data_IF_436520400072
#
_entry.id   IF_436520400072
#
_cell.length_a   1.000
_cell.length_b   1.000
_cell.length_c   1.000
_cell.angle_alpha   90.00
_cell.angle_beta   90.00
_cell.angle_gamma   90.00
#
_symmetry.space_group_name_H-M   'P 1'
#
loop_
_entity.id
_entity.type
_entity.pdbx_description
1 polymer ?
#
# COMPACT_ATOMS: atom_id res chain seq x y z
N UNK A 1 -13.98 5.04 -8.72
CA UNK A 1 -13.63 3.30 -8.82
C UNK A 1 -12.65 3.32 -7.89
N UNK A 2 -10.99 4.42 -7.92
CA UNK A 2 -10.36 3.97 -7.11
C UNK A 2 -10.46 4.03 -6.06
N UNK A 3 -12.02 4.24 -5.17
CA UNK A 3 -11.89 4.59 -3.97
C UNK A 3 -12.21 2.78 -3.52
N UNK A 4 -12.65 2.20 -4.72
CA UNK A 4 -13.63 0.93 -4.04
C UNK A 4 -12.35 -0.07 -4.63
N UNK A 5 -11.63 0.11 -5.61
CA UNK A 5 -10.25 -0.91 -5.76
C UNK A 5 -9.13 -0.55 -4.38
N UNK A 6 -9.22 0.85 -4.45
CA UNK A 6 -8.26 0.78 -3.03
C UNK A 6 -8.95 0.23 -2.03
N UNK A 7 -10.53 0.56 -1.80
CA UNK A 7 -10.78 -0.27 0.01
C UNK A 7 -10.85 -1.84 -0.07
N UNK A 8 -10.97 -2.04 -1.63
CA UNK A 8 -10.89 -3.26 -1.48
C UNK A 8 -9.67 -4.31 -1.06
N UNK A 9 -8.82 -3.78 -1.53
CA UNK A 9 -6.71 -4.14 -1.71
C UNK A 9 -6.62 -3.77 -0.57
N UNK A 10 -7.33 -3.14 0.18
CA UNK A 10 -6.52 -2.71 2.14
C UNK A 10 -7.13 -3.65 2.65
N UNK A 11 -9.02 -3.73 2.46
CA UNK A 11 -9.08 -5.31 3.16
C UNK A 11 -8.63 -6.77 2.82
N UNK A 12 -8.10 -6.46 1.67
CA UNK A 12 -7.29 -8.05 1.54
C UNK A 12 -6.37 -7.99 2.32
N UNK A 13 -5.67 -6.97 2.84
CA UNK A 13 -4.23 -6.91 3.82
C UNK A 13 -4.98 -7.62 5.42
N UNK A 14 -6.00 -7.29 5.05
CA UNK A 14 -6.30 -8.33 6.60
C UNK A 14 -6.61 -9.81 7.03
N UNK A 15 -6.35 -10.35 5.28
CA UNK A 15 -6.67 -12.13 5.53
C UNK A 15 -5.62 -12.41 6.34
N UNK A 16 -5.81 -13.41 6.81
CA UNK A 16 -4.90 -14.78 7.60
C UNK A 16 -4.05 -15.10 6.39
N UNK A 17 -4.82 -15.35 5.28
CA UNK A 17 -3.85 -15.85 4.16
C UNK A 17 -2.28 -15.05 3.48
N UNK A 18 -1.37 -15.30 3.93
CA UNK A 18 -0.26 -14.41 3.85
C UNK A 18 0.22 -14.05 2.46
N UNK A 19 -0.20 -15.00 1.54
CA UNK A 19 0.04 -14.55 -0.03
C UNK A 19 -0.99 -14.06 -0.33
N UNK A 20 -2.30 -13.89 0.02
CA UNK A 20 -3.19 -12.96 -0.16
C UNK A 20 -2.98 -11.17 0.48
N UNK A 21 -2.45 -11.58 1.53
CA UNK A 21 -1.66 -9.99 2.02
C UNK A 21 -0.85 -9.13 0.96
N UNK A 22 0.53 -10.35 1.14
CA UNK A 22 1.07 -10.04 -0.28
C UNK A 22 0.76 -9.44 -1.68
N UNK A 23 -0.10 -10.44 -2.10
CA UNK A 23 -0.75 -10.12 -3.39
C UNK A 23 -1.17 -8.20 -3.55
N UNK A 24 -2.24 -8.64 -1.77
CA UNK A 24 -2.85 -6.91 -1.95
C UNK A 24 -1.92 -5.79 -1.87
N UNK A 25 -1.13 -5.82 -0.69
CA UNK A 25 0.25 -5.16 -0.68
C UNK A 25 0.90 -5.07 -1.99
N UNK A 26 1.50 -5.51 -2.80
CA UNK A 26 2.54 -5.07 -3.99
C UNK A 26 0.98 -4.70 -5.05
N UNK A 27 -0.52 -4.92 -5.30
CA UNK A 27 -1.24 -4.23 -6.07
C UNK A 27 -1.53 -2.80 -5.45
N UNK A 28 -1.72 -2.94 -3.63
CA UNK A 28 -1.66 -1.43 -3.87
C UNK A 28 -0.33 -0.32 -3.90
N UNK A 29 0.72 -0.78 -4.00
CA UNK A 29 1.91 -0.10 -4.21
C UNK A 29 1.84 0.26 -5.71
N UNK A 30 1.51 -1.12 -7.15
CA UNK A 30 1.19 -0.43 -8.48
C UNK A 30 0.20 0.73 -8.89
N UNK A 31 -0.73 0.90 -7.79
CA UNK A 31 -1.78 1.60 -7.80
C UNK A 31 -1.56 2.88 -7.90
N UNK A 32 -1.24 4.03 -8.55
CA UNK A 32 -0.65 5.67 -7.98
C UNK A 32 -1.91 6.20 -6.73
N UNK A 33 -3.21 5.97 -7.28
CA UNK A 33 -4.50 6.12 -6.33
C UNK A 33 -4.17 5.87 -5.18
N UNK A 34 -3.08 5.22 -4.61
CA UNK A 34 -3.56 4.54 -2.88
C UNK A 34 -2.50 5.72 -2.48
N UNK A 35 -1.86 6.87 -2.87
CA UNK A 35 -1.30 7.58 -2.18
C UNK A 35 -2.09 8.35 -1.57
N UNK A 36 -3.72 8.89 -2.00
CA UNK A 36 -4.83 9.64 -1.79
C UNK A 36 -5.63 8.93 -0.53
N UNK A 37 -5.41 7.76 -0.35
CA UNK A 37 -6.08 7.06 1.16
C UNK A 37 -5.35 6.45 2.01
N UNK A 38 -5.41 7.48 3.03
CA UNK A 38 -4.67 7.33 3.92
C UNK A 38 -4.83 6.17 4.91
N UNK A 39 -6.01 5.61 4.99
CA UNK A 39 -6.30 4.50 5.67
C UNK A 39 -5.36 3.10 5.29
N UNK A 40 -5.01 3.29 3.63
CA UNK A 40 -4.33 2.37 2.67
C UNK A 40 -2.67 2.40 3.68
N UNK A 41 -2.52 3.67 2.94
CA UNK A 41 -1.31 4.14 3.82
C UNK A 41 -0.90 3.79 4.83
N UNK A 42 -1.39 3.83 6.13
CA UNK A 42 -1.62 3.60 7.58
C UNK A 42 -1.28 2.19 7.40
N UNK A 43 -2.02 1.48 6.95
CA UNK A 43 -2.22 0.06 6.67
C UNK A 43 -1.24 -0.74 6.53
N UNK A 44 -0.22 -0.10 5.48
CA UNK A 44 0.66 -0.42 4.70
C UNK A 44 2.03 -0.39 5.70
N UNK A 45 2.48 1.09 6.51
CA UNK A 45 3.07 1.31 7.63
C UNK A 45 3.11 0.35 8.92
N UNK A 46 1.76 -0.51 9.11
CA UNK A 46 1.43 -1.05 10.59
C UNK A 46 1.94 -2.25 9.99
N UNK A 47 1.70 -2.98 8.44
CA UNK A 47 2.72 -4.17 8.14
C UNK A 47 3.98 -4.35 7.62
N UNK A 48 4.56 -3.06 7.43
CA UNK A 48 6.00 -2.88 7.82
C UNK A 48 7.21 -3.80 9.63
N UNK A 49 5.84 -4.15 10.45
CA UNK A 49 5.99 -4.74 11.47
C UNK A 49 5.35 -5.69 11.62
N UNK A 50 4.77 -6.65 10.51
CA UNK A 50 3.95 -8.14 10.52
C UNK A 50 5.45 -9.09 10.93
N UNK A 51 4.74 -9.83 11.99
CA UNK A 51 5.60 -10.77 12.26
C UNK A 51 6.54 -12.29 10.80
N UNK A 52 5.30 -11.93 9.78
CA UNK A 52 5.88 -12.45 9.05
C UNK A 52 6.60 -11.43 7.69
N UNK A 53 7.77 -12.32 7.72
CA UNK A 53 9.06 -10.96 6.75
C UNK A 53 8.56 -10.91 5.25
N UNK A 54 7.64 -12.01 4.87
CA UNK A 54 7.25 -11.97 3.54
C UNK A 54 6.34 -11.06 3.28
N UNK A 55 5.73 -10.25 4.27
CA UNK A 55 4.39 -9.53 4.28
C UNK A 55 5.44 -8.40 4.50
N UNK A 56 6.32 -8.21 6.32
CA UNK A 56 6.65 -7.00 6.16
C UNK A 56 7.71 -6.39 5.11
N UNK A 57 8.47 -7.07 4.52
CA UNK A 57 9.27 -7.19 2.93
C UNK A 57 8.37 -6.40 2.06
N UNK A 58 7.29 -7.00 1.66
CA UNK A 58 6.21 -6.38 0.78
C UNK A 58 5.94 -5.02 1.08
N UNK A 59 5.34 -4.92 2.41
CA UNK A 59 5.02 -3.72 2.70
C UNK A 59 6.14 -2.42 2.57
N UNK A 60 7.33 -2.52 2.70
CA UNK A 60 8.40 -1.91 2.42
C UNK A 60 8.84 -1.78 1.01
N UNK A 61 8.92 -2.24 0.52
CA UNK A 61 8.91 -2.36 -1.11
C UNK A 61 7.60 -1.58 -1.60
N UNK A 62 6.34 -1.85 -1.16
CA UNK A 62 5.38 -1.25 -1.38
C UNK A 62 5.33 0.76 -1.06
N UNK A 63 6.03 1.12 -0.09
CA UNK A 63 6.29 2.09 1.06
C UNK A 63 7.34 3.11 -0.44
N UNK A 64 8.22 2.06 -0.52
CA UNK A 64 9.85 2.92 -1.33
C UNK A 64 9.26 2.81 -2.90
N UNK A 65 8.02 2.11 -3.54
CA UNK A 65 7.41 2.75 -4.97
C UNK A 65 6.45 3.52 -5.14
N UNK A 66 5.64 4.02 -3.46
CA UNK A 66 4.67 5.01 -3.76
C UNK A 66 5.63 5.95 -3.18
N UNK A 67 6.79 6.32 -2.62
CA UNK A 67 7.33 7.05 -2.42
C UNK A 67 7.63 8.47 -3.43
N UNK A 68 8.03 7.77 -4.60
CA UNK A 68 8.11 8.54 -6.01
C UNK A 68 6.47 10.14 -6.14
N UNK A 69 5.70 9.13 -6.15
CA UNK A 69 4.61 9.93 -5.79
C UNK A 69 4.41 11.13 -5.08
N UNK A 70 4.64 11.01 -3.84
CA UNK A 70 4.74 11.61 -2.55
C UNK A 70 5.75 12.75 -2.81
N UNK A 71 6.76 12.48 -3.44
CA UNK A 71 7.84 13.83 -3.47
C UNK A 71 7.65 14.60 -5.28
N UNK A 72 6.41 14.15 -5.63
CA UNK A 72 6.33 14.97 -6.92
C UNK A 72 4.30 15.56 -6.61
N UNK A 73 3.85 15.28 -5.52
CA UNK A 73 2.53 15.78 -4.94
C UNK A 73 2.72 17.06 -4.76
N UNK A 74 3.80 17.11 -4.49
CA UNK A 74 4.65 18.59 -2.80
C UNK A 74 5.25 19.52 -4.17
N UNK A 75 5.34 19.17 -5.17
CA UNK A 75 5.87 20.39 -6.48
C UNK A 75 3.96 21.11 -7.08
N UNK A 76 4.16 22.57 -6.90
CA UNK A 76 3.12 23.00 -7.75
C UNK A 76 3.12 23.07 -8.87
N UNK A 77 2.16 22.84 -9.84
CA UNK A 77 1.82 22.83 -10.89
C UNK A 77 2.22 24.13 -11.21
N UNK A 78 2.87 24.26 -12.23
CA UNK A 78 2.78 25.98 -12.50
C UNK A 78 2.60 26.06 -13.85
#
# INVERSE_FOLDING_TARGET
MDKVIVGMLTKLTFRVNDEIKIAAISALGDFKATIEYNDAIIRIIDLCQDPNKEVAVSAINTLSKLSIYFLNSSLPKH
#
